data_IF_159885834127
#
_entry.id   IF_159885834127
#
_cell.length_a   1.000
_cell.length_b   1.000
_cell.length_c   1.000
_cell.angle_alpha   90.00
_cell.angle_beta   90.00
_cell.angle_gamma   90.00
#
_symmetry.space_group_name_H-M   'P 1'
#
loop_
_entity.id
_entity.type
_entity.pdbx_description
1 polymer ?
#
# COMPACT_ATOMS: atom_id res chain seq x y z
N UNK A 1 -92.97 11.13 9.37
CA UNK A 1 -91.99 12.20 9.79
C UNK A 1 -90.56 11.53 9.49
N UNK A 2 -90.43 9.89 10.10
CA UNK A 2 -89.28 9.40 10.32
C UNK A 2 -87.82 9.52 9.41
N UNK A 3 -88.77 8.70 8.10
CA UNK A 3 -87.62 8.72 6.80
C UNK A 3 -86.99 9.77 5.79
N UNK A 4 -87.94 11.48 6.09
CA UNK A 4 -87.13 12.45 5.33
C UNK A 4 -86.23 12.94 6.66
N UNK A 5 -86.13 12.99 7.33
CA UNK A 5 -85.48 13.44 8.41
C UNK A 5 -84.04 12.73 8.76
N UNK A 6 -84.15 10.99 7.97
CA UNK A 6 -82.98 10.19 8.57
C UNK A 6 -82.50 10.67 7.00
N UNK A 7 -82.96 10.75 6.12
CA UNK A 7 -82.15 10.86 4.54
C UNK A 7 -81.78 12.22 4.51
N UNK A 8 -82.04 13.51 5.07
CA UNK A 8 -81.52 14.75 5.53
C UNK A 8 -80.15 14.61 6.10
N UNK A 9 -80.10 14.06 7.42
CA UNK A 9 -79.07 13.91 8.15
C UNK A 9 -78.40 13.36 7.32
N UNK A 10 -77.99 11.67 6.69
CA UNK A 10 -77.57 10.94 6.22
C UNK A 10 -76.49 12.27 5.02
N UNK A 11 -77.55 12.92 4.16
CA UNK A 11 -77.25 13.68 3.38
C UNK A 11 -75.78 14.62 3.92
N UNK A 12 -76.51 15.38 5.03
CA UNK A 12 -75.32 16.06 6.08
C UNK A 12 -74.16 15.50 6.17
N UNK A 13 -74.43 14.27 6.80
CA UNK A 13 -73.28 13.85 7.19
C UNK A 13 -72.07 13.17 6.03
N UNK A 14 -72.83 13.05 5.03
CA UNK A 14 -72.03 12.54 3.35
C UNK A 14 -71.54 14.19 3.16
N UNK A 15 -71.93 15.11 3.55
CA UNK A 15 -71.52 16.69 2.78
C UNK A 15 -70.30 17.36 3.58
N UNK A 16 -70.59 16.58 5.11
CA UNK A 16 -69.45 17.15 5.84
C UNK A 16 -68.52 15.68 5.68
N UNK A 17 -68.42 14.79 5.30
CA UNK A 17 -67.44 13.85 5.00
C UNK A 17 -66.17 13.89 4.22
N UNK A 18 -67.15 14.66 3.30
CA UNK A 18 -66.12 15.65 1.70
C UNK A 18 -65.36 16.79 2.27
N UNK A 19 -66.52 17.52 3.00
CA UNK A 19 -65.38 18.73 3.32
C UNK A 19 -64.33 18.43 4.09
N UNK A 20 -64.32 17.34 5.02
CA UNK A 20 -63.34 17.12 6.18
C UNK A 20 -62.09 16.22 5.10
N UNK A 21 -62.48 15.09 4.22
CA UNK A 21 -61.87 14.68 3.02
C UNK A 21 -60.82 15.76 2.49
N UNK A 22 -61.72 16.85 2.01
CA UNK A 22 -60.38 17.77 1.10
C UNK A 22 -60.11 18.86 2.05
N UNK A 23 -60.52 19.24 3.32
CA UNK A 23 -59.40 19.58 3.88
C UNK A 23 -58.39 19.32 4.49
N UNK A 24 -58.25 17.58 4.82
CA UNK A 24 -57.02 17.09 4.92
C UNK A 24 -56.20 16.56 3.52
N UNK A 25 -56.57 17.09 2.57
CA UNK A 25 -56.03 16.66 1.05
C UNK A 25 -54.94 18.25 1.34
N UNK A 26 -56.00 19.28 1.62
CA UNK A 26 -55.27 20.83 1.28
C UNK A 26 -53.98 20.80 2.78
N UNK A 27 -54.57 20.42 3.83
CA UNK A 27 -53.55 20.42 5.10
C UNK A 27 -52.60 19.72 4.39
N UNK A 28 -52.05 18.37 4.20
CA UNK A 28 -51.03 17.53 3.75
C UNK A 28 -50.33 17.94 2.24
N UNK A 29 -51.08 19.08 1.62
CA UNK A 29 -50.56 19.44 0.39
C UNK A 29 -49.75 20.52 0.86
N UNK A 30 -50.12 21.44 2.19
CA UNK A 30 -49.53 22.45 2.75
C UNK A 30 -48.31 22.06 3.75
N UNK A 31 -47.96 21.00 4.03
CA UNK A 31 -47.49 20.37 4.88
C UNK A 31 -46.04 19.51 4.30
N UNK A 32 -46.48 18.77 2.58
CA UNK A 32 -45.46 19.16 2.03
C UNK A 32 -44.84 20.39 1.39
N UNK A 33 -45.13 20.86 1.29
CA UNK A 33 -45.06 22.42 1.00
C UNK A 33 -43.81 22.91 1.70
N UNK A 34 -44.12 22.59 3.17
CA UNK A 34 -43.16 22.96 4.37
C UNK A 34 -42.18 22.22 4.43
N UNK A 35 -42.30 21.01 4.02
CA UNK A 35 -41.48 20.16 4.43
C UNK A 35 -39.83 20.58 3.23
N UNK A 36 -40.97 20.86 2.22
CA UNK A 36 -39.83 20.86 0.85
C UNK A 36 -39.02 22.42 1.50
N UNK A 37 -39.40 23.50 1.96
CA UNK A 37 -39.20 24.63 1.63
C UNK A 37 -38.23 24.74 3.23
N UNK A 38 -38.14 23.44 4.51
CA UNK A 38 -37.42 23.73 5.14
C UNK A 38 -35.83 23.06 4.61
N UNK A 39 -36.28 21.99 4.14
CA UNK A 39 -35.25 21.06 3.26
C UNK A 39 -34.12 21.61 2.48
N UNK A 40 -34.86 23.01 2.09
CA UNK A 40 -34.21 24.24 0.68
C UNK A 40 -33.27 25.44 1.44
N UNK A 41 -34.34 25.50 2.93
CA UNK A 41 -33.33 26.39 3.55
C UNK A 41 -32.13 25.52 4.13
N UNK A 42 -31.94 24.61 5.07
CA UNK A 42 -31.39 23.82 5.22
C UNK A 42 -29.81 23.53 4.55
N UNK A 43 -30.24 23.34 3.09
CA UNK A 43 -29.22 23.25 1.46
C UNK A 43 -28.74 24.86 1.16
N UNK A 44 -29.58 25.63 1.81
CA UNK A 44 -28.74 26.80 1.84
C UNK A 44 -27.83 27.23 3.06
N UNK A 45 -28.40 26.70 3.97
CA UNK A 45 -27.29 26.85 5.29
C UNK A 45 -25.93 26.23 5.18
N UNK A 46 -26.29 24.68 4.51
CA UNK A 46 -25.06 24.45 4.12
C UNK A 46 -23.97 24.81 3.39
N UNK A 47 -24.47 25.37 2.34
CA UNK A 47 -23.84 25.86 1.64
C UNK A 47 -23.08 27.27 1.96
N UNK A 48 -23.80 28.00 3.03
CA UNK A 48 -23.74 29.45 3.54
C UNK A 48 -22.35 29.11 4.20
N UNK A 49 -22.48 27.94 5.26
CA UNK A 49 -21.41 26.94 6.36
C UNK A 49 -19.86 26.21 5.22
N UNK A 50 -20.09 26.33 3.93
CA UNK A 50 -19.17 25.89 3.31
C UNK A 50 -17.54 26.79 3.96
N UNK A 51 -16.86 25.86 4.25
CA UNK A 51 -15.95 27.40 4.00
C UNK A 51 -15.22 27.62 3.35
N UNK A 52 -15.51 27.50 2.21
CA UNK A 52 -15.27 28.42 0.39
C UNK A 52 -15.78 30.05 1.06
N UNK A 53 -17.37 29.80 1.02
CA UNK A 53 -18.29 31.27 1.31
C UNK A 53 -17.96 31.38 2.68
N UNK A 54 -18.18 31.00 4.01
CA UNK A 54 -17.63 31.91 4.56
C UNK A 54 -16.10 32.86 5.24
N UNK A 55 -14.90 31.69 4.06
CA UNK A 55 -14.09 33.19 4.49
C UNK A 55 -14.14 34.05 3.32
N UNK A 56 -14.97 33.77 1.96
CA UNK A 56 -14.93 35.01 1.40
C UNK A 56 -15.80 36.13 2.37
N UNK A 57 -17.03 35.95 3.02
CA UNK A 57 -17.87 36.50 3.71
C UNK A 57 -16.84 36.96 5.11
N UNK A 58 -15.67 36.62 5.11
CA UNK A 58 -14.45 37.33 6.33
C UNK A 58 -13.75 37.87 5.58
N UNK A 59 -13.72 37.36 4.04
CA UNK A 59 -12.67 38.64 3.47
C UNK A 59 -13.53 40.09 2.94
N UNK A 60 -14.59 39.70 2.42
CA UNK A 60 -15.36 41.16 2.65
C UNK A 60 -15.75 41.94 4.07
N UNK A 61 -15.89 41.58 4.70
CA UNK A 61 -16.33 41.89 6.58
C UNK A 61 -15.24 42.48 6.84
N UNK A 62 -13.42 42.39 6.14
CA UNK A 62 -12.47 42.71 6.63
C UNK A 62 -11.73 42.06 7.92
N UNK A 63 -12.66 40.82 8.62
CA UNK A 63 -12.06 39.58 9.92
C UNK A 63 -11.50 38.39 9.28
N UNK A 64 -11.08 38.50 8.30
CA UNK A 64 -9.97 37.14 7.56
C UNK A 64 -9.10 37.46 7.65
N UNK A 65 -8.50 37.05 8.78
CA UNK A 65 -7.06 36.50 9.39
C UNK A 65 -6.09 35.62 8.15
N UNK A 66 -4.98 36.13 7.63
CA UNK A 66 -4.81 35.32 6.59
C UNK A 66 -4.01 34.00 7.33
N UNK A 67 -4.06 32.58 7.10
CA UNK A 67 -3.17 31.73 7.87
C UNK A 67 -1.81 32.44 7.94
N UNK A 68 -1.27 32.48 9.11
CA UNK A 68 0.13 32.44 9.11
C UNK A 68 0.79 31.21 8.96
N UNK A 69 2.32 31.26 8.91
CA UNK A 69 2.49 29.95 8.25
C UNK A 69 2.86 28.88 9.41
N UNK A 70 2.51 29.35 10.68
CA UNK A 70 1.97 28.05 11.64
C UNK A 70 1.07 27.32 11.87
N UNK A 71 0.51 28.39 11.09
CA UNK A 71 -1.05 27.72 10.92
C UNK A 71 -1.77 26.91 9.52
N UNK A 72 -0.25 26.52 8.83
CA UNK A 72 -0.41 25.50 7.63
C UNK A 72 -0.34 24.48 8.45
N UNK A 73 -1.02 23.44 7.85
CA UNK A 73 -1.48 22.35 7.97
C UNK A 73 -0.35 21.59 7.34
N UNK A 74 0.15 21.97 6.63
CA UNK A 74 1.67 21.26 5.50
C UNK A 74 2.76 21.48 6.60
N UNK A 75 3.07 20.14 7.13
CA UNK A 75 4.12 20.02 7.57
C UNK A 75 5.28 20.40 7.44
N UNK A 76 6.21 20.99 8.15
CA UNK A 76 7.80 21.52 7.51
C UNK A 76 8.35 20.82 6.90
N UNK A 77 8.31 20.75 5.79
CA UNK A 77 8.94 19.65 4.99
C UNK A 77 10.43 19.51 5.25
N UNK A 78 11.11 18.31 5.17
CA UNK A 78 12.46 18.86 5.92
C UNK A 78 13.42 18.67 4.44
N UNK A 79 14.45 19.38 4.70
CA UNK A 79 15.07 19.21 3.45
C UNK A 79 15.43 17.62 2.77
N UNK A 80 15.89 17.52 1.41
CA UNK A 80 16.23 16.34 1.01
C UNK A 80 17.53 15.68 1.62
N UNK A 81 17.09 14.69 3.17
CA UNK A 81 18.63 14.39 3.37
C UNK A 81 18.92 12.92 2.55
N UNK A 82 19.68 13.09 1.78
CA UNK A 82 20.65 11.48 1.11
C UNK A 82 21.08 10.90 2.52
N UNK A 83 20.62 9.44 2.34
CA UNK A 83 20.86 8.67 3.08
C UNK A 83 21.98 7.25 2.47
N UNK A 84 22.49 6.58 3.47
CA UNK A 84 23.21 5.90 2.81
C UNK A 84 22.78 4.81 2.15
N UNK A 85 23.55 4.39 0.69
CA UNK A 85 22.92 3.58 -0.29
C UNK A 85 22.84 1.91 0.06
N UNK A 86 22.42 1.54 -0.59
CA UNK A 86 21.76 0.04 -0.03
C UNK A 86 23.38 -1.08 -0.63
N UNK A 87 23.86 -2.07 0.26
CA UNK A 87 24.94 -2.78 -0.02
C UNK A 87 23.92 -3.82 -1.31
N UNK A 88 25.05 -3.60 -2.61
CA UNK A 88 24.26 -4.74 -3.72
C UNK A 88 25.25 -6.31 -3.84
N UNK A 89 24.63 -7.22 -3.11
CA UNK A 89 24.95 -8.21 -2.90
C UNK A 89 24.72 -9.13 -3.84
N UNK A 90 25.78 -9.50 -4.85
CA UNK A 90 25.32 -11.03 -6.00
C UNK A 90 24.73 -12.15 -4.91
N UNK A 91 23.74 -12.34 -5.18
CA UNK A 91 22.86 -13.95 -5.10
C UNK A 91 24.18 -14.83 -4.90
N UNK A 92 25.17 -14.87 -4.35
CA UNK A 92 26.06 -16.19 -4.74
C UNK A 92 24.97 -17.49 -4.40
N UNK A 93 24.75 -17.65 -5.75
CA UNK A 93 23.99 -19.25 -5.68
C UNK A 93 25.17 -20.02 -5.08
N UNK A 94 25.03 -20.44 -3.75
CA UNK A 94 25.85 -21.18 -2.58
C UNK A 94 26.57 -22.34 -4.15
N UNK A 95 27.71 -22.35 -3.35
CA UNK A 95 28.47 -23.01 -4.40
C UNK A 95 28.22 -24.41 -4.56
N UNK A 96 27.46 -24.65 -5.61
CA UNK A 96 26.92 -26.19 -5.75
C UNK A 96 28.07 -26.96 -5.54
N UNK A 97 28.15 -27.67 -4.69
CA UNK A 97 28.96 -29.18 -4.17
C UNK A 97 28.90 -29.94 -5.16
N UNK A 98 29.21 -30.62 -5.68
CA UNK A 98 29.37 -31.84 -6.62
C UNK A 98 29.07 -33.13 -5.94
N UNK A 99 28.16 -33.99 -5.92
CA UNK A 99 27.64 -35.20 -5.72
C UNK A 99 28.81 -35.79 -5.94
N UNK A 100 29.79 -36.22 -7.13
CA UNK A 100 30.54 -37.07 -7.92
C UNK A 100 31.60 -36.90 -6.93
N UNK A 101 32.34 -35.54 -6.42
CA UNK A 101 33.20 -35.20 -5.50
C UNK A 101 32.96 -35.85 -3.87
N UNK A 102 31.69 -35.51 -3.83
CA UNK A 102 31.77 -36.25 -2.46
C UNK A 102 31.39 -37.45 -2.17
N UNK A 103 30.96 -38.02 -3.18
CA UNK A 103 31.13 -40.05 -3.92
C UNK A 103 32.63 -40.53 -3.76
N UNK A 104 33.33 -39.79 -4.28
CA UNK A 104 34.60 -40.15 -4.20
C UNK A 104 35.82 -39.87 -3.11
N UNK A 105 35.61 -39.04 -2.14
CA UNK A 105 35.72 -39.04 -0.78
C UNK A 105 35.25 -39.85 0.35
N UNK A 106 33.68 -40.65 0.21
CA UNK A 106 33.37 -41.04 1.15
C UNK A 106 32.54 -42.54 0.89
N UNK A 107 32.27 -43.46 1.65
CA UNK A 107 31.39 -44.56 1.48
C UNK A 107 29.91 -43.93 1.93
N UNK A 108 28.84 -44.03 0.99
CA UNK A 108 27.65 -43.45 1.02
C UNK A 108 26.77 -44.76 1.05
N UNK A 109 25.50 -45.23 1.31
CA UNK A 109 24.92 -46.38 0.78
C UNK A 109 23.27 -44.79 0.50
N UNK A 110 22.87 -45.76 -1.06
CA UNK A 110 21.72 -45.45 -1.20
C UNK A 110 20.49 -45.32 -0.16
N UNK A 111 19.50 -44.45 -0.40
CA UNK A 111 18.31 -44.25 0.34
C UNK A 111 17.77 -45.45 -0.19
N UNK A 112 16.58 -46.40 0.95
CA UNK A 112 15.62 -46.67 0.04
C UNK A 112 14.20 -46.39 -0.05
N UNK A 113 13.98 -44.96 0.34
CA UNK A 113 12.86 -44.29 0.06
C UNK A 113 13.02 -44.21 -1.33
N UNK A 114 13.38 -43.92 -2.04
CA UNK A 114 13.10 -44.05 -3.64
C UNK A 114 12.63 -45.14 -4.39
N UNK A 115 12.69 -46.11 -3.78
CA UNK A 115 12.16 -47.28 -3.84
C UNK A 115 10.56 -48.00 -3.99
N UNK A 116 10.41 -46.62 -2.99
CA UNK A 116 8.42 -46.40 -2.29
C UNK A 116 7.72 -45.94 -3.90
N UNK A 117 6.82 -46.75 -4.15
CA UNK A 117 6.00 -45.91 -5.05
C UNK A 117 5.42 -44.96 -5.21
N UNK A 118 5.24 -44.14 -3.58
CA UNK A 118 4.69 -43.15 -3.48
C UNK A 118 6.07 -41.85 -3.17
N UNK A 119 7.13 -42.24 -3.78
CA UNK A 119 8.24 -41.29 -3.69
C UNK A 119 7.85 -39.95 -4.17
N UNK A 120 7.56 -38.36 -3.62
CA UNK A 120 7.28 -37.97 -4.58
C UNK A 120 8.17 -37.25 -5.34
N UNK A 121 7.96 -36.19 -6.44
CA UNK A 121 8.97 -36.05 -7.52
C UNK A 121 9.90 -36.67 -7.65
N UNK A 122 9.98 -37.98 -8.20
CA UNK A 122 11.36 -38.41 -8.60
C UNK A 122 12.41 -37.76 -9.26
N UNK A 123 12.35 -37.15 -10.33
CA UNK A 123 12.93 -36.33 -11.19
C UNK A 123 13.58 -35.19 -10.74
N UNK A 124 13.40 -34.76 -9.20
CA UNK A 124 14.45 -33.25 -8.79
C UNK A 124 15.39 -33.65 -7.68
N UNK A 125 16.12 -33.01 -8.58
CA UNK A 125 17.57 -32.95 -8.04
C UNK A 125 18.11 -32.32 -6.72
N UNK A 126 18.71 -32.26 -6.37
CA UNK A 126 19.32 -31.62 -5.03
C UNK A 126 19.71 -30.35 -5.47
N UNK A 127 19.08 -29.31 -4.80
CA UNK A 127 19.81 -27.78 -5.42
C UNK A 127 21.44 -27.30 -4.87
N UNK A 128 21.69 -28.37 -3.49
CA UNK A 128 22.44 -28.04 -3.09
C UNK A 128 24.20 -28.54 -3.54
N UNK A 129 23.73 -30.30 -4.06
CA UNK A 129 24.91 -30.94 -4.35
C UNK A 129 24.63 -31.68 -5.80
N UNK A 130 23.53 -31.32 -6.58
CA UNK A 130 23.02 -31.93 -7.98
C UNK A 130 23.35 -33.39 -7.59
N UNK A 131 22.96 -34.07 -6.35
CA UNK A 131 22.69 -35.66 -6.68
C UNK A 131 21.17 -35.95 -7.02
N UNK A 132 21.24 -37.32 -7.52
CA UNK A 132 20.01 -37.81 -8.19
C UNK A 132 19.37 -38.37 -6.65
N UNK A 133 17.86 -39.04 -7.24
CA UNK A 133 16.70 -39.59 -6.21
C UNK A 133 17.18 -40.34 -5.44
N UNK A 134 18.48 -41.05 -5.73
CA UNK A 134 18.69 -42.50 -5.17
C UNK A 134 19.69 -42.04 -3.50
N UNK A 135 19.87 -40.63 -3.43
CA UNK A 135 20.52 -40.15 -2.36
C UNK A 135 19.68 -39.56 -1.59
N UNK A 136 18.43 -39.03 -1.68
CA UNK A 136 17.25 -38.30 -1.02
C UNK A 136 16.51 -39.43 -0.64
N UNK A 137 16.10 -39.34 0.69
CA UNK A 137 15.40 -39.58 1.62
C UNK A 137 13.81 -38.58 2.22
N UNK A 138 12.71 -39.13 2.20
CA UNK A 138 11.99 -38.33 2.40
C UNK A 138 11.82 -37.43 4.44
N UNK A 139 12.10 -36.44 4.89
CA UNK A 139 12.23 -36.02 5.77
C UNK A 139 11.14 -35.25 6.57
N UNK A 140 10.02 -34.96 5.72
CA UNK A 140 8.85 -34.36 5.92
C UNK A 140 8.08 -34.50 4.88
N UNK A 141 6.46 -34.62 5.27
CA UNK A 141 5.38 -34.79 4.19
C UNK A 141 5.80 -33.64 3.08
N UNK A 142 6.88 -32.60 3.02
CA UNK A 142 6.99 -31.82 1.98
C UNK A 142 8.36 -31.17 1.64
N UNK A 143 9.39 -32.32 2.61
CA UNK A 143 11.10 -31.93 2.21
C UNK A 143 11.72 -33.29 2.08
N UNK A 144 12.20 -33.42 1.53
CA UNK A 144 13.24 -33.99 1.02
C UNK A 144 14.29 -33.82 1.88
N UNK A 145 15.40 -35.05 2.22
CA UNK A 145 16.92 -34.62 2.73
C UNK A 145 17.82 -35.50 1.50
N UNK A 146 19.10 -34.48 1.44
CA UNK A 146 19.93 -35.69 0.64
C UNK A 146 21.22 -35.74 1.98
N UNK A 147 21.53 -37.43 1.38
CA UNK A 147 22.15 -38.33 2.25
C UNK A 147 23.73 -37.38 1.70
N UNK A 148 24.57 -36.86 1.29
CA UNK A 148 25.23 -36.31 0.73
C UNK A 148 25.94 -35.46 1.19
N UNK A 149 24.83 -34.27 0.81
CA UNK A 149 25.08 -32.73 1.66
C UNK A 149 24.56 -32.64 2.61
N UNK A 150 23.76 -33.28 2.98
CA UNK A 150 22.62 -33.52 4.58
C UNK A 150 21.61 -32.00 4.66
N UNK A 151 21.79 -31.55 3.25
CA UNK A 151 20.71 -30.29 3.20
C UNK A 151 19.45 -31.39 3.23
N UNK A 152 18.12 -29.98 3.76
CA UNK A 152 16.97 -30.05 3.15
C UNK A 152 16.22 -29.15 2.38
N UNK A 153 15.45 -30.13 1.32
CA UNK A 153 15.13 -28.90 0.42
C UNK A 153 13.24 -29.03 0.07
N UNK A 154 12.67 -28.76 0.03
CA UNK A 154 11.01 -28.46 -0.35
C UNK A 154 10.73 -29.58 -1.84
N UNK A 155 10.32 -30.53 -1.94
CA UNK A 155 10.05 -31.03 -3.13
C UNK A 155 8.65 -30.19 -3.78
N UNK A 156 8.53 -28.88 -4.69
CA UNK A 156 7.66 -28.14 -5.07
C UNK A 156 7.44 -28.49 -6.89
N UNK A 157 6.20 -28.73 -7.19
CA UNK A 157 5.92 -28.94 -8.39
C UNK A 157 6.36 -27.74 -9.22
N UNK A 158 6.63 -26.04 -8.91
CA UNK A 158 6.74 -24.89 -9.21
C UNK A 158 7.77 -24.59 -8.73
N UNK A 159 9.00 -25.27 -8.95
CA UNK A 159 10.63 -24.59 -8.57
C UNK A 159 11.24 -24.95 -10.34
N UNK A 160 10.75 -24.85 -10.97
CA UNK A 160 11.01 -24.29 -12.28
C UNK A 160 11.59 -22.93 -11.83
N UNK A 161 12.08 -22.48 -11.37
CA UNK A 161 12.89 -20.96 -11.35
C UNK A 161 13.84 -21.48 -12.46
N UNK A 162 14.07 -21.34 -13.27
CA UNK A 162 15.04 -21.41 -14.08
C UNK A 162 16.20 -20.06 -14.26
N UNK A 163 16.62 -20.30 -13.23
CA UNK A 163 18.38 -19.48 -12.93
C UNK A 163 18.86 -19.31 -14.12
N UNK A 164 18.54 -19.50 -15.34
CA UNK A 164 19.39 -19.36 -16.79
C UNK A 164 18.05 -18.23 -17.24
N UNK A 165 16.98 -17.68 -16.53
CA UNK A 165 16.14 -17.19 -17.45
C UNK A 165 15.89 -15.94 -16.84
N UNK A 166 16.78 -15.44 -15.99
CA UNK A 166 16.96 -14.11 -15.21
C UNK A 166 17.59 -13.42 -15.48
N UNK A 167 18.07 -12.29 -16.38
CA UNK A 167 18.80 -11.54 -16.39
C UNK A 167 19.45 -11.12 -15.29
N UNK A 168 20.84 -11.16 -15.33
CA UNK A 168 21.68 -10.66 -14.60
C UNK A 168 21.32 -9.44 -13.48
N UNK A 169 20.93 -8.59 -13.55
CA UNK A 169 19.77 -7.55 -12.67
C UNK A 169 19.27 -8.27 -11.15
N UNK A 170 18.64 -9.36 -12.13
CA UNK A 170 17.38 -9.59 -11.50
C UNK A 170 18.47 -10.81 -9.73
N UNK A 171 19.59 -11.32 -10.20
CA UNK A 171 20.64 -11.54 -9.24
C UNK A 171 20.87 -11.13 -7.69
N UNK A 172 20.38 -9.96 -7.89
CA UNK A 172 21.19 -8.58 -6.76
C UNK A 172 19.81 -8.32 -5.36
N UNK A 173 20.89 -9.14 -4.38
CA UNK A 173 19.96 -8.69 -2.88
C UNK A 173 20.38 -7.57 -2.52
N UNK A 174 19.81 -6.58 -2.12
CA UNK A 174 20.35 -5.39 -1.30
C UNK A 174 20.64 -5.60 0.22
N UNK A 175 21.05 -4.99 0.63
CA UNK A 175 21.15 -4.99 2.41
C UNK A 175 21.31 -4.15 2.74
N UNK A 176 20.90 -4.18 3.79
CA UNK A 176 20.91 -2.75 5.02
C UNK A 176 22.73 -2.06 5.00
N UNK A 177 22.61 -0.84 5.21
CA UNK A 177 23.70 -0.31 5.04
C UNK A 177 24.55 -0.19 6.83
N UNK A 178 23.09 -0.22 7.89
CA UNK A 178 23.59 -0.55 8.74
C UNK A 178 23.29 -1.87 10.08
N UNK A 179 22.87 -2.72 9.62
CA UNK A 179 22.81 -3.60 9.69
C UNK A 179 23.08 -5.28 9.10
N UNK A 180 23.43 -4.94 7.61
CA UNK A 180 23.99 -5.68 6.89
C UNK A 180 22.66 -7.11 6.80
N UNK A 181 21.48 -6.55 6.86
CA UNK A 181 20.38 -7.74 6.44
C UNK A 181 20.00 -7.56 5.58
N UNK A 182 19.38 -8.20 4.59
CA UNK A 182 18.53 -8.37 3.30
C UNK A 182 17.74 -7.18 3.58
N UNK A 183 17.39 -6.47 2.90
CA UNK A 183 16.02 -5.56 2.60
C UNK A 183 14.94 -6.20 2.12
N UNK A 184 14.07 -6.45 2.44
CA UNK A 184 12.62 -6.75 1.89
C UNK A 184 12.13 -6.10 1.19
N UNK A 185 11.59 -6.57 0.21
CA UNK A 185 10.57 -5.39 -1.10
C UNK A 185 9.51 -5.14 -0.71
N UNK A 186 9.60 -4.22 -0.89
CA UNK A 186 7.78 -3.51 -0.40
C UNK A 186 6.99 -3.29 -1.63
N UNK A 187 6.81 -2.99 -2.28
CA UNK A 187 5.96 -2.07 -3.56
C UNK A 187 7.05 -1.72 -4.49
N UNK A 188 6.47 -1.90 -5.69
CA UNK A 188 6.84 -1.57 -7.22
C UNK A 188 5.98 -0.86 -7.40
N UNK A 189 6.86 0.47 -7.94
CA UNK A 189 6.30 1.57 -8.59
C UNK A 189 6.93 1.87 -10.02
N UNK A 190 5.96 2.49 -10.71
CA UNK A 190 5.92 2.74 -12.49
C UNK A 190 8.01 2.85 -12.58
N UNK A 191 7.95 4.03 -11.78
CA UNK A 191 9.72 5.05 -11.78
C UNK A 191 11.13 4.00 -10.58
N UNK A 192 10.72 3.13 -9.92
CA UNK A 192 10.97 2.39 -8.52
C UNK A 192 10.49 1.50 -7.99
N UNK A 193 11.54 0.55 -7.47
CA UNK A 193 10.89 -0.31 -6.46
C UNK A 193 11.39 -0.04 -5.16
N UNK A 194 10.96 -0.63 -3.95
CA UNK A 194 10.85 0.36 -2.64
C UNK A 194 11.24 -1.07 -1.96
N UNK A 195 12.34 -0.78 -1.22
CA UNK A 195 13.23 -1.73 -0.03
C UNK A 195 12.92 -1.32 1.22
N UNK A 196 12.82 -1.90 2.46
CA UNK A 196 12.67 -1.56 3.72
C UNK A 196 13.79 -2.77 4.03
N UNK A 197 14.10 -2.11 5.54
CA UNK A 197 14.57 -3.54 6.61
C UNK A 197 13.46 -3.46 7.38
N UNK A 198 13.22 -4.93 8.14
CA UNK A 198 12.70 -5.64 8.64
C UNK A 198 13.19 -5.76 9.84
N UNK A 199 14.18 -5.72 10.10
CA UNK A 199 15.11 -5.79 11.63
C UNK A 199 14.77 -4.99 12.45
N UNK A 200 14.21 -5.42 13.63
CA UNK A 200 13.63 -4.58 14.63
C UNK A 200 14.97 -4.14 15.46
N UNK A 201 15.86 -4.38 15.39
CA UNK A 201 17.21 -4.22 16.09
C UNK A 201 18.50 -3.35 15.02
N UNK A 202 17.73 -2.91 14.26
CA UNK A 202 18.62 -2.29 13.64
C UNK A 202 18.97 -0.69 13.99
N UNK A 203 20.21 -0.55 13.86
CA UNK A 203 20.70 0.93 14.45
C UNK A 203 20.05 1.95 13.72
N UNK A 204 19.93 2.10 12.55
CA UNK A 204 19.27 3.24 12.21
C UNK A 204 17.49 3.25 12.92
N UNK A 205 16.97 2.16 12.90
CA UNK A 205 15.65 2.23 13.34
C UNK A 205 15.59 2.36 14.74
N UNK A 206 16.46 2.01 15.54
CA UNK A 206 16.70 2.72 16.96
C UNK A 206 16.75 4.02 17.22
N UNK A 207 17.51 4.72 16.67
CA UNK A 207 18.06 5.97 16.47
C UNK A 207 17.21 6.52 16.13
N UNK A 208 15.85 6.07 14.87
CA UNK A 208 14.96 7.06 14.31
C UNK A 208 13.97 7.08 15.46
N UNK A 209 13.36 5.92 16.05
CA UNK A 209 12.92 5.56 16.86
C UNK A 209 13.11 6.38 18.15
N UNK A 210 14.56 7.00 18.79
CA UNK A 210 14.54 7.59 19.96
C UNK A 210 14.39 8.74 19.77
N UNK A 211 14.90 9.55 18.38
CA UNK A 211 15.07 10.91 17.85
C UNK A 211 13.29 11.65 17.61
N UNK A 212 12.92 10.40 17.16
CA UNK A 212 10.76 10.70 17.02
C UNK A 212 10.47 10.49 18.46
N UNK A 213 10.77 9.67 19.38
CA UNK A 213 10.13 9.96 20.72
C UNK A 213 10.78 11.18 22.13
N UNK A 214 11.83 11.98 21.09
CA UNK A 214 12.49 12.85 22.30
C UNK A 214 12.02 14.16 21.38
N UNK A 215 11.61 13.92 19.89
CA UNK A 215 10.58 15.13 19.52
C UNK A 215 9.28 15.69 19.79
N UNK A 216 8.38 14.13 20.15
CA UNK A 216 6.87 14.29 19.64
C UNK A 216 6.58 13.38 21.06
N UNK A 217 7.38 12.71 22.12
CA UNK A 217 7.07 12.00 22.95
C UNK A 217 6.81 10.52 23.07
N UNK A 218 5.38 10.07 21.70
CA UNK A 218 5.67 8.65 21.85
C UNK A 218 5.39 8.34 19.93
N UNK A 219 5.85 7.33 19.57
CA UNK A 219 5.62 6.76 18.36
C UNK A 219 4.09 6.36 18.13
N UNK A 220 3.91 7.02 16.73
CA UNK A 220 2.86 7.11 15.97
C UNK A 220 3.10 5.46 15.04
N UNK A 221 1.88 4.95 14.66
CA UNK A 221 1.95 3.78 14.13
C UNK A 221 2.22 4.18 11.81
N UNK A 222 1.98 5.39 11.68
CA UNK A 222 2.60 6.08 10.57
C UNK A 222 3.79 6.94 10.81
N UNK A 223 5.02 6.41 11.60
CA UNK A 223 5.98 6.92 12.11
C UNK A 223 7.01 6.31 11.00
N UNK A 224 7.42 6.74 10.21
CA UNK A 224 8.73 6.36 8.96
C UNK A 224 9.84 5.85 10.00
N UNK A 225 10.33 4.97 10.72
CA UNK A 225 11.40 4.43 11.31
C UNK A 225 12.41 3.35 11.14
N UNK A 226 12.24 2.79 9.72
CA UNK A 226 12.91 1.77 9.15
C UNK A 226 13.44 2.69 8.15
N UNK A 227 14.91 2.15 7.68
CA UNK A 227 15.48 2.16 6.14
C UNK A 227 14.51 1.81 5.33
N UNK A 228 14.82 2.75 3.99
CA UNK A 228 13.91 2.49 3.62
C UNK A 228 14.68 2.96 1.91
N UNK A 229 14.86 2.29 1.20
CA UNK A 229 15.98 2.16 -0.59
C UNK A 229 14.64 2.12 -1.25
N UNK A 230 15.17 3.07 -2.02
CA UNK A 230 14.91 2.93 -3.72
C UNK A 230 15.31 2.44 -4.61
N UNK A 231 15.07 1.33 -5.29
CA UNK A 231 16.24 1.37 -6.34
C UNK A 231 15.22 1.88 -7.84
N UNK A 232 15.89 2.82 -8.75
CA UNK A 232 15.36 3.17 -9.76
C UNK A 232 15.19 2.59 -11.15
N UNK A 233 14.45 2.31 -11.85
CA UNK A 233 14.65 1.63 -12.78
C UNK A 233 14.55 2.61 -13.86
N UNK A 234 14.51 4.19 -14.11
CA UNK A 234 14.96 4.60 -14.99
C UNK A 234 16.85 5.20 -15.21
N UNK A 235 17.34 4.43 -16.25
CA UNK A 235 18.90 5.09 -16.45
C UNK A 235 18.96 6.95 -15.76
N UNK A 236 19.78 7.10 -15.21
CA UNK A 236 20.19 8.53 -15.22
C UNK A 236 20.26 9.82 -16.71
N UNK A 237 20.44 8.58 -17.74
CA UNK A 237 20.91 8.65 -19.20
C UNK A 237 19.69 9.18 -19.67
N UNK A 238 18.33 7.93 -18.94
CA UNK A 238 17.09 8.36 -19.79
C UNK A 238 15.82 9.81 -19.49
N UNK A 239 16.91 10.12 -18.24
CA UNK A 239 16.10 11.34 -17.29
C UNK A 239 17.08 12.28 -18.04
N UNK A 240 18.04 12.17 -18.06
CA UNK A 240 19.30 13.41 -19.20
C UNK A 240 18.26 13.48 -20.32
N UNK A 241 18.24 12.37 -21.60
CA UNK A 241 17.45 12.47 -22.59
C UNK A 241 15.99 12.93 -22.51
N UNK A 242 15.61 13.04 -21.36
CA UNK A 242 14.06 13.60 -21.72
C UNK A 242 14.25 15.23 -21.18
N UNK A 243 15.39 15.46 -20.24
CA UNK A 243 15.75 16.56 -20.23
C UNK A 243 15.64 17.44 -21.69
N UNK A 244 16.83 16.74 -22.56
CA UNK A 244 17.72 17.57 -23.78
C UNK A 244 16.27 17.27 -24.55
N UNK A 245 15.26 16.31 -24.80
CA UNK A 245 14.24 16.32 -26.07
C UNK A 245 13.14 17.23 -25.30
N UNK A 246 13.23 17.27 -24.31
CA UNK A 246 12.60 18.50 -23.99
C UNK A 246 12.82 20.32 -23.91
N UNK A 247 13.59 20.06 -25.63
CA UNK A 247 13.37 21.82 -26.19
C UNK A 247 12.70 22.60 -25.96
N UNK A 248 11.69 23.01 -25.11
CA UNK A 248 10.52 23.58 -25.00
C UNK A 248 10.88 24.74 -24.12
N UNK A 249 11.33 25.73 -25.05
CA UNK A 249 11.73 27.16 -23.81
C UNK A 249 10.71 27.60 -23.20
N UNK A 250 9.98 26.90 -22.39
CA UNK A 250 9.09 27.34 -21.47
C UNK A 250 8.50 25.90 -20.82
N UNK A 251 8.99 26.19 -19.51
CA UNK A 251 8.36 24.97 -18.78
C UNK A 251 7.01 24.82 -18.36
N UNK A 252 6.32 23.85 -19.19
CA UNK A 252 4.69 23.69 -18.80
C UNK A 252 4.68 23.30 -16.98
N UNK A 253 4.61 24.28 -16.29
CA UNK A 253 4.53 23.88 -14.69
C UNK A 253 2.91 24.27 -14.96
N UNK A 254 2.54 22.96 -14.97
CA UNK A 254 0.71 22.41 -14.38
C UNK A 254 1.62 22.20 -12.72
N UNK A 255 2.29 22.91 -11.81
CA UNK A 255 2.75 22.69 -10.58
C UNK A 255 2.04 23.99 -9.96
N UNK A 256 0.95 24.02 -10.04
CA UNK A 256 -0.16 25.33 -9.03
C UNK A 256 0.03 25.14 -7.73
N UNK A 257 1.27 24.94 -7.24
CA UNK A 257 1.44 24.91 -5.80
C UNK A 257 0.66 26.30 -5.76
N UNK A 258 -0.30 26.11 -4.45
CA UNK A 258 -1.19 27.06 -3.52
C UNK A 258 -0.32 28.22 -2.91
N UNK A 259 0.52 27.50 -2.39
CA UNK A 259 1.75 28.57 -1.62
C UNK A 259 2.74 28.03 -1.89
N UNK A 260 3.97 28.22 -2.65
CA UNK A 260 4.97 27.75 -2.86
C UNK A 260 6.22 28.60 -2.49
N UNK A 261 6.69 28.39 -1.84
CA UNK A 261 7.86 29.48 -0.87
C UNK A 261 9.07 29.39 -1.22
N UNK A 262 8.92 30.47 -2.10
CA UNK A 262 10.70 30.06 -3.29
C UNK A 262 11.70 30.63 -2.71
N UNK A 263 11.72 31.00 -1.22
CA UNK A 263 12.73 30.82 -0.51
C UNK A 263 13.42 29.63 0.40
N UNK A 264 13.33 28.33 -0.32
CA UNK A 264 13.55 26.71 0.14
C UNK A 264 14.91 26.41 -1.28
N UNK A 265 15.04 27.63 -2.22
CA UNK A 265 15.48 27.13 -3.00
C UNK A 265 16.75 28.23 -3.07
#
# INVERSE_FOLDING_TARGET
MSIRVNFTNNIQELIYSNIILNLNNQINSLKDIVMHKTNLIKELEDKVTSIKLSNQIKKLNGTYVEPTDETSRSPVYEYFKVDKEAIKTPIVSTPSLNYKEILANGKFKHSKAYLKPNFPNPDQICPNCSSTKEWHYLHTKTQKRCKLCLKTFIFSESQKIKISDLSDDQNLVFACPYCYKTLSFRVSRSAFDVYCCKNKKCPFRIKAKEEIIKTHGSLKNQDKISYIYRDIKTSINDVFKFIDSSKTDIPKRNFIFRNFNSKIF
#
